data_IF_465730644424
#
_entry.id   IF_465730644424
#
_cell.length_a   1.000
_cell.length_b   1.000
_cell.length_c   1.000
_cell.angle_alpha   90.00
_cell.angle_beta   90.00
_cell.angle_gamma   90.00
#
_symmetry.space_group_name_H-M   'P 1'
#
loop_
_entity.id
_entity.type
_entity.pdbx_description
1 polymer ?
#
# COMPACT_ATOMS: atom_id res chain seq x y z
N UNK A 1 -16.99 3.35 -0.12
CA UNK A 1 -15.85 3.63 -0.78
C UNK A 1 -14.76 2.90 -1.86
N UNK A 2 -14.53 3.23 -2.96
CA UNK A 2 -13.74 2.08 -3.97
C UNK A 2 -12.37 2.87 -3.76
N UNK A 3 -11.45 1.77 -3.65
CA UNK A 3 -9.66 2.25 -3.65
C UNK A 3 -9.36 1.36 -4.37
N UNK A 4 -8.67 2.02 -5.55
CA UNK A 4 -8.00 1.17 -6.67
C UNK A 4 -6.39 1.14 -6.59
N UNK A 5 -6.49 0.34 -6.56
CA UNK A 5 -4.64 -0.41 -7.03
C UNK A 5 -4.69 -0.05 -8.35
N UNK A 6 -3.17 0.80 -8.52
CA UNK A 6 -2.70 1.52 -9.66
C UNK A 6 -1.89 0.72 -9.99
N UNK A 7 -0.42 0.58 -8.94
CA UNK A 7 0.31 -0.09 -9.31
C UNK A 7 1.30 -0.89 -8.31
N UNK A 8 1.90 -1.41 -8.13
CA UNK A 8 3.14 -2.34 -7.20
C UNK A 8 4.44 -2.66 -7.82
N UNK A 9 5.19 -1.81 -6.86
CA UNK A 9 6.77 -1.64 -7.98
C UNK A 9 7.34 -2.12 -6.38
N UNK A 10 8.49 -2.51 -6.69
CA UNK A 10 10.10 -2.85 -5.69
C UNK A 10 10.99 -2.46 -6.32
N UNK A 11 12.50 -2.52 -5.31
CA UNK A 11 13.85 -2.44 -6.07
C UNK A 11 14.85 -3.14 -5.66
N UNK A 12 13.94 -4.70 -4.54
CA UNK A 12 15.04 -5.42 -4.46
C UNK A 12 14.49 -6.68 -4.67
N UNK A 13 15.20 -7.03 -5.87
CA UNK A 13 16.08 -8.03 -6.48
C UNK A 13 14.10 -9.27 -6.54
N UNK A 14 13.75 -8.95 -8.01
CA UNK A 14 12.64 -10.34 -8.95
C UNK A 14 10.94 -10.25 -8.17
N UNK A 15 10.63 -8.65 -7.92
CA UNK A 15 8.99 -7.98 -8.06
C UNK A 15 8.89 -7.32 -9.42
N UNK A 16 8.71 -8.52 -10.08
CA UNK A 16 7.42 -8.45 -11.19
C UNK A 16 6.38 -8.40 -10.90
N UNK A 17 5.78 -7.19 -10.98
CA UNK A 17 4.04 -7.08 -11.24
C UNK A 17 3.99 -7.31 -12.61
N UNK A 18 4.04 -8.53 -12.76
CA UNK A 18 3.36 -8.74 -14.35
C UNK A 18 2.09 -7.95 -14.39
N UNK A 19 1.94 -7.37 -15.08
CA UNK A 19 0.65 -6.05 -15.56
C UNK A 19 0.67 -6.63 -17.30
N UNK A 20 0.55 -7.90 -17.47
CA UNK A 20 0.21 -8.53 -19.33
C UNK A 20 -1.03 -9.05 -19.35
N UNK A 21 -1.98 -7.91 -19.46
CA UNK A 21 -3.60 -8.39 -19.75
C UNK A 21 -4.42 -8.71 -18.69
N UNK A 22 -4.78 -6.98 -18.10
CA UNK A 22 -6.26 -7.09 -17.14
C UNK A 22 -6.13 -8.33 -16.12
N UNK A 23 -6.47 -7.43 -15.30
CA UNK A 23 -7.11 -7.93 -14.17
C UNK A 23 -6.09 -7.83 -12.29
N UNK A 24 -5.24 -8.50 -12.53
CA UNK A 24 -4.49 -8.46 -11.09
C UNK A 24 -3.20 -8.33 -11.39
N UNK A 25 -2.29 -7.78 -9.82
CA UNK A 25 -1.04 -8.21 -10.17
C UNK A 25 -0.51 -9.42 -9.36
N UNK A 26 0.06 -10.21 -9.60
CA UNK A 26 1.15 -10.80 -9.08
C UNK A 26 2.29 -10.24 -8.04
N UNK A 27 2.81 -10.54 -6.95
CA UNK A 27 3.09 -10.26 -6.05
C UNK A 27 4.38 -11.52 -5.33
N UNK A 28 5.64 -11.45 -5.89
CA UNK A 28 6.32 -12.50 -5.41
C UNK A 28 7.59 -12.32 -4.46
N UNK A 29 7.42 -12.68 -3.02
CA UNK A 29 8.42 -12.19 -1.99
C UNK A 29 9.22 -13.61 -2.28
N UNK A 30 10.53 -13.22 -2.24
CA UNK A 30 11.54 -14.54 -2.17
C UNK A 30 11.55 -14.64 -0.71
N UNK A 31 11.64 -13.43 0.01
CA UNK A 31 11.91 -13.65 1.69
C UNK A 31 10.76 -13.26 2.48
N UNK A 32 10.70 -13.55 3.50
CA UNK A 32 10.08 -13.04 4.96
C UNK A 32 10.29 -11.29 5.04
N UNK A 33 9.08 -10.90 4.57
CA UNK A 33 9.03 -9.69 5.53
C UNK A 33 9.80 -9.24 6.73
N UNK A 34 10.71 -8.37 7.40
CA UNK A 34 11.01 -8.59 8.72
C UNK A 34 9.73 -7.70 9.55
N UNK A 35 8.98 -8.25 10.22
CA UNK A 35 8.03 -7.82 11.02
C UNK A 35 8.56 -5.99 11.87
N UNK A 36 9.56 -5.56 11.95
CA UNK A 36 9.75 -4.19 12.25
C UNK A 36 10.22 -3.96 10.92
N UNK A 37 9.59 -3.97 9.57
CA UNK A 37 9.33 -3.37 8.57
C UNK A 37 9.16 -1.70 8.70
N UNK A 38 8.52 -1.16 8.41
CA UNK A 38 8.82 0.20 8.08
C UNK A 38 7.28 0.77 7.32
N UNK A 39 6.02 0.91 7.28
CA UNK A 39 4.69 1.49 6.59
C UNK A 39 5.62 2.88 6.64
N UNK A 40 5.32 3.07 5.49
CA UNK A 40 5.40 4.95 4.98
C UNK A 40 4.14 5.07 4.13
N UNK A 41 3.40 6.07 4.16
CA UNK A 41 1.92 6.61 3.68
C UNK A 41 2.83 7.90 2.83
N UNK A 42 2.94 8.12 1.54
CA UNK A 42 3.19 9.46 0.85
C UNK A 42 2.06 9.87 0.61
N UNK A 43 1.69 10.89 0.60
CA UNK A 43 0.10 11.83 -0.11
C UNK A 43 0.53 12.40 -1.78
N UNK A 44 -0.29 12.18 -3.24
CA UNK A 44 -0.06 13.02 -3.90
C UNK A 44 -1.26 13.49 -4.48
N UNK A 45 -1.51 14.44 -5.32
CA UNK A 45 -2.35 15.18 -5.84
C UNK A 45 -2.68 14.51 -7.20
N UNK A 46 -4.20 14.99 -7.69
CA UNK A 46 -4.09 14.81 -9.13
C UNK A 46 -3.08 14.70 -10.05
N UNK A 47 -2.32 15.69 -9.78
CA UNK A 47 -1.13 15.59 -11.06
C UNK A 47 0.17 15.02 -10.78
N UNK A 48 -0.07 14.08 -9.72
CA UNK A 48 0.99 13.34 -9.08
C UNK A 48 2.23 14.25 -8.46
N UNK A 49 1.78 15.49 -7.99
CA UNK A 49 3.08 16.15 -7.15
C UNK A 49 3.22 15.68 -5.54
N UNK A 50 3.79 15.55 -5.04
CA UNK A 50 4.12 14.60 -3.43
C UNK A 50 3.55 16.60 -2.94
N UNK A 51 2.69 15.63 -1.39
CA UNK A 51 1.57 16.71 -0.70
C UNK A 51 2.75 16.33 0.52
N UNK A 52 3.31 17.14 0.48
CA UNK A 52 4.25 16.80 2.40
C UNK A 52 3.87 16.53 3.76
N UNK A 53 2.80 15.69 3.41
CA UNK A 53 2.73 15.21 4.79
C UNK A 53 2.96 13.80 4.63
N UNK A 54 3.90 13.20 5.38
CA UNK A 54 3.77 11.07 5.43
C UNK A 54 3.58 11.09 6.33
N UNK A 55 3.08 9.90 6.94
CA UNK A 55 2.63 9.31 7.62
C UNK A 55 3.72 7.67 7.44
N UNK A 56 4.33 7.62 9.18
CA UNK A 56 4.84 6.40 9.06
C UNK A 56 4.94 5.40 10.45
N UNK A 57 4.63 4.17 10.25
CA UNK A 57 4.48 3.00 11.60
C UNK A 57 5.55 1.81 11.31
N UNK A 58 5.05 0.94 12.09
CA UNK A 58 5.41 -0.50 11.80
C UNK A 58 4.42 -1.19 11.10
N UNK A 59 4.93 -1.77 9.97
CA UNK A 59 4.13 -2.49 9.00
C UNK A 59 3.25 -3.54 10.19
N UNK A 60 3.73 -4.09 11.29
CA UNK A 60 3.52 -5.17 12.08
C UNK A 60 3.38 -4.56 13.44
N UNK A 61 2.59 -3.42 13.82
CA UNK A 61 2.19 -3.35 14.87
C UNK A 61 1.92 -1.76 15.72
N UNK A 62 1.91 -0.68 14.37
CA UNK A 62 1.54 0.73 14.65
C UNK A 62 -0.24 0.63 14.48
N UNK A 63 -0.75 1.58 15.18
CA UNK A 63 -2.50 2.02 15.01
C UNK A 63 -2.17 3.35 14.40
N UNK A 64 -1.04 3.83 14.39
CA UNK A 64 -1.06 5.38 13.49
C UNK A 64 -1.68 5.19 12.08
N UNK A 65 -1.18 3.83 11.46
CA UNK A 65 -1.11 3.69 10.10
C UNK A 65 -2.30 2.47 9.96
N UNK A 66 -2.80 1.89 10.84
CA UNK A 66 -3.74 0.76 10.46
C UNK A 66 -4.74 0.86 9.46
N UNK A 67 -5.95 1.71 9.35
CA UNK A 67 -6.48 2.20 8.51
C UNK A 67 -5.75 1.62 6.91
N UNK A 68 -4.47 2.45 6.67
CA UNK A 68 -3.60 2.10 5.34
C UNK A 68 -2.91 0.80 5.65
N UNK A 69 -2.54 -0.03 6.16
CA UNK A 69 -2.11 -1.06 6.44
C UNK A 69 -3.73 -2.29 6.29
N UNK A 70 -4.31 -1.90 7.01
CA UNK A 70 -5.67 -2.72 5.94
C UNK A 70 -6.27 -2.87 4.31
N UNK A 71 -5.93 -1.48 3.96
CA UNK A 71 -5.89 -1.32 2.16
C UNK A 71 -4.64 -2.01 1.79
N UNK A 72 -3.82 -1.82 2.09
CA UNK A 72 -2.74 -2.69 1.39
C UNK A 72 -2.48 -4.20 1.70
N UNK A 73 -3.12 -4.59 2.84
CA UNK A 73 -3.55 -5.97 2.71
C UNK A 73 -4.82 -6.49 2.31
N UNK A 74 -5.22 -5.92 1.94
CA UNK A 74 -6.66 -6.17 1.45
C UNK A 74 -6.27 -5.96 -0.24
N UNK A 75 -5.52 -4.99 -0.22
CA UNK A 75 -4.51 -4.75 -1.94
C UNK A 75 -4.12 -6.09 -2.63
N UNK A 76 -2.78 -6.27 -1.36
CA UNK A 76 -1.78 -7.37 -2.05
C UNK A 76 -2.16 -8.73 -1.33
N UNK A 77 -3.26 -9.34 -0.64
CA UNK A 77 -3.84 -10.50 0.43
C UNK A 77 -2.67 -10.72 1.33
N UNK A 78 -1.94 -9.79 1.53
CA UNK A 78 -0.59 -9.73 2.96
C UNK A 78 -1.66 -9.92 4.09
N UNK A 79 -0.86 -10.29 5.09
CA UNK A 79 -0.75 -11.02 6.32
C UNK A 79 0.31 -10.47 7.21
N UNK A 80 0.02 -9.86 8.44
CA UNK A 80 1.12 -10.34 9.46
C UNK A 80 1.47 -11.29 10.19
N UNK A 81 2.60 -12.24 10.14
CA UNK A 81 3.85 -11.59 9.79
C UNK A 81 3.46 -12.08 8.04
N UNK A 82 4.11 -11.34 7.38
CA UNK A 82 4.35 -10.92 5.54
C UNK A 82 5.31 -11.96 5.43
N UNK A 83 4.99 -13.69 4.80
CA UNK A 83 5.87 -14.88 4.68
C UNK A 83 6.10 -14.39 3.16
N UNK A 84 7.41 -14.88 3.01
CA UNK A 84 7.90 -15.61 1.62
C UNK A 84 6.52 -16.33 0.95
N UNK A 85 6.86 -16.40 -0.86
CA UNK A 85 5.44 -16.78 -1.53
C UNK A 85 4.97 -15.75 -2.39
N UNK A 86 4.18 -16.21 -3.18
CA UNK A 86 2.93 -15.88 -4.42
C UNK A 86 1.68 -15.15 -4.09
N UNK A 87 1.79 -13.69 -3.85
CA UNK A 87 0.62 -12.95 -4.13
C UNK A 87 -0.19 -12.59 -5.02
N UNK A 88 -1.43 -12.32 -5.05
CA UNK A 88 -2.04 -11.60 -5.64
C UNK A 88 -3.35 -10.42 -5.45
N UNK A 89 -2.44 -9.28 -5.71
CA UNK A 89 -3.00 -7.96 -5.85
C UNK A 89 -4.40 -8.18 -6.49
N UNK A 90 -5.29 -7.52 -6.00
CA UNK A 90 -7.10 -7.29 -6.23
C UNK A 90 -6.92 -5.59 -6.78
N UNK A 91 -7.37 -5.31 -8.27
CA UNK A 91 -7.50 -4.07 -8.51
C UNK A 91 -8.40 -2.84 -7.95
N UNK A 92 -9.80 -3.62 -7.06
CA UNK A 92 -10.82 -2.43 -6.80
C UNK A 92 -11.13 -3.33 -5.49
N UNK A 93 -11.20 -2.54 -4.73
CA UNK A 93 -12.12 -3.04 -3.56
C UNK A 93 -12.68 -2.29 -2.46
N UNK A 94 -13.76 -2.77 -2.14
CA UNK A 94 -15.44 -1.97 -2.15
C UNK A 94 -14.88 -1.60 -0.55
N UNK A 95 -14.79 -0.48 0.31
CA UNK A 95 -14.75 -0.66 1.75
C UNK A 95 -15.62 -0.01 2.35
N UNK A 96 -16.80 -0.17 3.33
CA UNK A 96 -17.31 0.19 4.50
C UNK A 96 -17.28 1.67 5.07
N UNK A 97 -18.52 2.40 5.14
CA UNK A 97 -18.34 4.43 5.47
C UNK A 97 -17.12 4.27 6.71
N UNK A 98 -17.32 3.63 7.62
CA UNK A 98 -16.31 3.67 8.52
C UNK A 98 -14.38 3.96 8.24
N UNK A 99 -14.66 2.65 7.64
CA UNK A 99 -13.14 3.21 6.92
C UNK A 99 -12.81 3.90 5.87
N UNK A 100 -13.68 4.05 4.63
CA UNK A 100 -13.93 5.46 4.30
C UNK A 100 -14.05 6.49 4.90
N UNK A 101 -14.37 6.79 5.92
CA UNK A 101 -14.67 7.83 6.93
C UNK A 101 -12.96 8.36 7.60
N UNK A 102 -12.11 7.26 7.81
CA UNK A 102 -11.13 7.08 8.41
C UNK A 102 -10.18 7.73 7.72
N UNK A 103 -10.22 7.23 6.24
CA UNK A 103 -9.47 7.87 5.30
C UNK A 103 -9.59 9.00 4.90
N UNK A 104 -10.59 9.49 4.60
CA UNK A 104 -11.32 10.51 4.56
C UNK A 104 -10.45 11.99 5.51
N UNK A 105 -10.96 11.38 6.66
CA UNK A 105 -10.33 12.40 7.77
C UNK A 105 -8.89 12.51 7.75
N UNK A 106 -8.15 11.43 7.80
CA UNK A 106 -6.80 11.56 7.32
C UNK A 106 -6.19 12.03 6.17
N UNK A 107 -6.82 11.97 5.01
CA UNK A 107 -6.07 12.97 4.06
C UNK A 107 -6.62 14.36 4.06
N UNK A 108 -8.10 14.55 4.67
CA UNK A 108 -8.90 15.90 4.38
C UNK A 108 -8.90 16.63 3.27
N UNK A 109 -9.37 15.37 2.57
CA UNK A 109 -9.46 15.94 1.11
C UNK A 109 -8.78 16.42 0.21
N UNK A 110 -7.24 16.32 0.93
CA UNK A 110 -6.22 17.22 0.15
C UNK A 110 -5.45 16.17 -1.04
N UNK A 111 -6.00 15.08 -1.27
CA UNK A 111 -5.33 13.96 -1.55
C UNK A 111 -6.12 12.88 -2.93
N UNK A 112 -5.78 13.26 -3.89
CA UNK A 112 -6.20 12.21 -5.12
C UNK A 112 -5.72 10.76 -5.04
N UNK A 113 -4.33 10.36 -4.70
CA UNK A 113 -3.88 9.35 -4.27
C UNK A 113 -2.95 8.72 -3.47
N UNK A 114 -2.52 7.58 -3.09
CA UNK A 114 -1.62 7.45 -1.81
C UNK A 114 -0.44 6.36 -2.38
N UNK A 115 0.77 6.44 -2.31
CA UNK A 115 1.30 5.38 -2.13
C UNK A 115 1.71 5.05 -0.73
N UNK A 116 1.62 3.26 0.04
CA UNK A 116 1.67 2.59 0.86
C UNK A 116 2.82 1.90 0.44
N UNK A 117 3.79 2.30 1.54
CA UNK A 117 5.63 1.61 0.77
C UNK A 117 5.91 0.93 2.31
N UNK A 118 5.92 -0.06 1.84
CA UNK A 118 6.95 -1.02 3.19
C UNK A 118 8.26 -0.32 2.90
N UNK A 119 8.93 -0.16 3.76
CA UNK A 119 10.96 -0.31 3.44
C UNK A 119 11.54 -0.98 4.70
N UNK A 120 12.40 -1.37 4.67
CA UNK A 120 13.68 -1.47 5.68
C UNK A 120 14.17 -0.27 6.14
N UNK A 121 14.46 -0.86 7.56
CA UNK A 121 14.94 0.31 8.19
C UNK A 121 16.50 0.49 8.12
N UNK A 122 16.93 -0.19 7.06
CA UNK A 122 18.49 0.07 5.91
C UNK A 122 18.90 0.33 5.12
N UNK A 123 17.59 1.23 4.26
CA UNK A 123 17.64 1.56 3.28
C UNK A 123 16.88 1.57 1.63
N UNK A 124 15.65 0.65 1.57
CA UNK A 124 15.20 0.61 0.50
C UNK A 124 13.96 0.36 0.37
N UNK A 125 13.05 1.08 -0.50
CA UNK A 125 11.43 1.00 -0.40
C UNK A 125 11.45 -1.03 -1.49
N UNK A 126 10.88 -1.44 -0.39
CA UNK A 126 10.58 -2.85 -0.65
C UNK A 126 9.39 -3.21 -1.57
N UNK A 127 8.22 -2.53 -1.06
CA UNK A 127 7.15 -2.65 -2.12
C UNK A 127 6.53 -1.37 -1.76
N UNK A 128 6.17 -0.53 -2.83
CA UNK A 128 4.98 0.30 -2.90
C UNK A 128 3.63 0.07 -3.97
N UNK A 129 2.71 0.54 -2.83
CA UNK A 129 1.51 0.20 -3.38
C UNK A 129 0.38 1.57 -3.57
N UNK A 130 0.42 1.83 -5.30
CA UNK A 130 0.13 3.43 -4.95
C UNK A 130 -1.39 2.71 -5.20
N UNK A 131 -2.49 3.70 -4.53
CA UNK A 131 -3.95 3.54 -4.20
C UNK A 131 -4.35 5.10 -4.84
N UNK A 132 -5.77 4.87 -5.53
CA UNK A 132 -6.54 5.90 -6.29
C UNK A 132 -7.67 5.58 -4.85
N UNK A 133 -7.94 7.02 -4.43
CA UNK A 133 -9.18 7.01 -3.67
C UNK A 133 -10.23 7.45 -4.43
N UNK A 134 -11.60 6.33 -4.73
CA UNK A 134 -12.33 7.03 -5.40
C UNK A 134 -13.75 7.28 -4.09
N UNK A 135 -13.76 8.68 -4.05
CA UNK A 135 -15.08 9.04 -2.98
C UNK A 135 -16.46 8.52 -3.72
#
# INVERSE_FOLDING_TARGET
CIIVTKAVTSRRDEYEAFSEKKKAWLIRLENDLPTDSLLTVTYYDEVGKLIDNKTSGMLCGDENVETFRKVLFDSTGFSCPVKQGEYRAVREHEYDDDTCGKISDMVEGRTDFIDINIRENYGGELIVVSVKLRK
#
